data_IF_954459241994
#
_entry.id   IF_954459241994
#
_cell.length_a   1.000
_cell.length_b   1.000
_cell.length_c   1.000
_cell.angle_alpha   90.00
_cell.angle_beta   90.00
_cell.angle_gamma   90.00
#
_symmetry.space_group_name_H-M   'P 1'
#
loop_
_entity.id
_entity.type
_entity.pdbx_description
1 polymer ?
#
# COMPACT_ATOMS: atom_id res chain seq x y z
N UNK A 1 -0.36 -16.10 -12.12
CA UNK A 1 -0.57 -15.85 -10.75
C UNK A 1 -1.24 -14.52 -10.22
N UNK A 2 -2.36 -15.27 -9.54
CA UNK A 2 -3.10 -14.54 -8.71
C UNK A 2 -3.38 -13.76 -7.47
N UNK A 3 -3.71 -12.03 -7.54
CA UNK A 3 -3.56 -11.50 -6.00
C UNK A 3 -4.86 -11.61 -5.50
N UNK A 4 -5.08 -12.41 -4.22
CA UNK A 4 -6.14 -12.40 -3.38
C UNK A 4 -6.11 -11.43 -2.39
N UNK A 5 -7.11 -10.05 -3.08
CA UNK A 5 -7.07 -9.26 -1.78
C UNK A 5 -8.18 -9.50 -1.07
N UNK A 6 -9.00 -10.91 -0.96
CA UNK A 6 -10.29 -10.59 -0.34
C UNK A 6 -9.98 -10.75 1.06
N UNK A 7 -9.23 -11.37 1.72
CA UNK A 7 -8.51 -12.03 2.76
C UNK A 7 -7.90 -10.19 4.01
N UNK A 8 -7.02 -9.61 2.76
CA UNK A 8 -6.75 -8.30 3.36
C UNK A 8 -7.45 -7.15 3.00
N UNK A 9 -8.67 -7.18 2.31
CA UNK A 9 -9.26 -6.15 2.23
C UNK A 9 -10.01 -6.65 3.77
N UNK A 10 -10.81 -7.45 4.05
CA UNK A 10 -11.43 -7.85 5.49
C UNK A 10 -10.64 -7.44 6.52
N UNK A 11 -9.56 -7.64 6.59
CA UNK A 11 -8.70 -7.49 7.61
C UNK A 11 -8.22 -5.92 7.91
N UNK A 12 -8.29 -5.26 6.72
CA UNK A 12 -7.88 -3.90 6.54
C UNK A 12 -9.54 -3.23 7.34
N UNK A 13 -10.09 -3.50 6.88
CA UNK A 13 -11.44 -3.31 6.93
C UNK A 13 -12.03 -3.20 8.34
N UNK A 14 -11.59 -4.23 9.13
CA UNK A 14 -11.88 -4.78 10.29
C UNK A 14 -11.27 -4.01 11.09
N UNK A 15 -10.05 -3.52 11.03
CA UNK A 15 -9.26 -3.03 11.51
C UNK A 15 -9.52 -1.29 11.25
N UNK A 16 -10.06 -0.85 10.57
CA UNK A 16 -11.06 0.83 10.78
C UNK A 16 -12.23 0.36 11.13
N UNK A 17 -12.53 -0.61 12.11
CA UNK A 17 -14.25 -0.84 12.75
C UNK A 17 -15.08 -0.82 11.92
N UNK A 18 -15.36 -0.88 10.23
CA UNK A 18 -16.20 -1.02 9.29
C UNK A 18 -16.74 -1.85 8.81
N UNK A 19 -18.36 -1.81 9.10
CA UNK A 19 -18.79 -3.08 8.47
C UNK A 19 -18.23 -3.05 6.70
N UNK A 20 -18.74 -4.35 6.17
CA UNK A 20 -18.60 -4.36 4.51
C UNK A 20 -20.01 -3.24 3.73
N UNK A 21 -20.95 -3.04 4.91
CA UNK A 21 -21.89 -2.01 4.32
C UNK A 21 -21.59 -0.69 4.39
N UNK A 22 -20.67 0.32 5.19
CA UNK A 22 -20.43 1.23 5.53
C UNK A 22 -19.39 1.37 4.98
N UNK A 23 -18.49 0.11 4.48
CA UNK A 23 -17.16 0.39 3.61
C UNK A 23 -17.76 0.27 1.96
N UNK A 24 -19.00 0.01 1.65
CA UNK A 24 -19.93 -0.10 0.00
C UNK A 24 -20.46 1.46 0.03
N UNK A 25 -20.95 2.13 1.40
CA UNK A 25 -21.72 3.34 1.24
C UNK A 25 -20.80 4.80 0.85
N UNK A 26 -18.99 4.38 1.63
CA UNK A 26 -18.45 4.82 1.39
C UNK A 26 -17.33 5.06 -0.03
N UNK A 27 -17.36 4.22 -0.74
CA UNK A 27 -16.77 3.97 -1.89
C UNK A 27 -18.10 4.06 -2.84
N UNK A 28 -19.20 3.97 -2.75
CA UNK A 28 -20.45 4.22 -3.67
C UNK A 28 -20.38 2.79 -4.31
N UNK A 29 -20.20 1.75 -3.65
CA UNK A 29 -21.09 0.37 -4.49
C UNK A 29 -21.95 -0.44 -3.56
N UNK A 30 -22.49 -1.46 -3.99
CA UNK A 30 -23.37 -2.20 -3.08
C UNK A 30 -22.73 -3.04 -2.21
N UNK A 31 -23.15 -3.70 -1.07
CA UNK A 31 -22.75 -4.62 0.35
C UNK A 31 -22.67 -5.74 -0.85
N UNK A 32 -23.13 -6.38 -1.74
CA UNK A 32 -22.95 -7.40 -1.82
C UNK A 32 -21.61 -7.16 -3.06
N UNK A 33 -21.39 -6.37 -3.40
CA UNK A 33 -19.72 -6.04 -4.07
C UNK A 33 -18.41 -6.73 -3.49
N UNK A 34 -18.94 -5.87 -1.99
CA UNK A 34 -17.63 -5.83 -1.42
C UNK A 34 -17.63 -7.20 -1.05
N UNK A 35 -18.53 -7.87 -0.13
CA UNK A 35 -18.52 -9.09 -0.25
C UNK A 35 -18.23 -9.82 -0.83
N UNK A 36 -18.44 -9.50 -2.63
CA UNK A 36 -17.95 -11.24 -3.62
C UNK A 36 -15.93 -10.09 -3.26
N UNK A 37 -15.80 -9.18 -3.31
CA UNK A 37 -14.84 -9.38 -3.34
C UNK A 37 -13.88 -9.72 -2.16
N UNK A 38 -14.52 -10.05 -0.97
CA UNK A 38 -13.64 -10.44 0.21
C UNK A 38 -13.48 -11.65 0.40
N UNK A 39 -14.37 -12.34 -0.88
CA UNK A 39 -15.07 -14.12 -0.70
C UNK A 39 -14.00 -14.66 -1.94
N UNK A 40 -13.73 -13.33 -2.95
CA UNK A 40 -12.53 -13.64 -3.82
C UNK A 40 -13.19 -14.18 -5.15
N UNK A 41 -14.69 -14.03 -5.21
CA UNK A 41 -15.60 -14.25 -6.55
C UNK A 41 -15.68 -13.32 -6.79
N UNK A 42 -15.12 -11.67 -7.28
CA UNK A 42 -14.59 -11.07 -8.26
C UNK A 42 -13.42 -10.23 -7.73
N UNK A 43 -13.20 -8.74 -8.39
CA UNK A 43 -12.49 -8.14 -7.73
C UNK A 43 -12.96 -6.56 -8.27
N UNK A 44 -12.42 -5.71 -7.43
CA UNK A 44 -12.64 -4.35 -8.16
C UNK A 44 -11.77 -3.86 -9.12
N UNK A 45 -12.37 -2.92 -9.89
CA UNK A 45 -11.21 -2.44 -10.69
C UNK A 45 -10.52 -1.42 -10.01
N UNK A 46 -9.86 -0.90 -11.22
CA UNK A 46 -8.59 0.05 -10.34
C UNK A 46 -9.15 1.37 -10.06
N UNK A 47 -10.00 1.77 -10.39
CA UNK A 47 -10.65 3.20 -9.65
C UNK A 47 -11.01 3.02 -8.53
N UNK A 48 -11.96 1.59 -8.24
CA UNK A 48 -12.39 1.50 -6.80
C UNK A 48 -11.55 0.93 -6.09
N UNK A 49 -10.24 0.22 -6.39
CA UNK A 49 -9.23 0.07 -5.57
C UNK A 49 -8.28 1.07 -4.78
N UNK A 50 -8.25 2.08 -5.62
CA UNK A 50 -7.82 3.76 -5.12
C UNK A 50 -8.61 4.08 -4.06
N UNK A 51 -10.67 3.96 -4.30
CA UNK A 51 -11.07 4.88 -3.42
C UNK A 51 -11.14 3.58 -2.09
N UNK A 52 -10.97 2.43 -2.09
CA UNK A 52 -10.56 1.29 -0.97
C UNK A 52 -9.58 1.84 -0.47
N UNK A 53 -7.99 2.08 -1.10
CA UNK A 53 -7.31 2.62 -0.52
C UNK A 53 -6.94 3.76 0.43
N UNK A 54 -8.00 4.83 0.06
CA UNK A 54 -7.97 6.14 0.52
C UNK A 54 -9.19 5.98 1.63
N UNK A 55 -10.54 4.81 1.71
CA UNK A 55 -11.02 4.95 2.99
C UNK A 55 -10.61 4.55 3.81
N UNK A 56 -9.41 3.21 3.95
CA UNK A 56 -9.21 2.44 4.78
C UNK A 56 -7.50 3.01 5.33
N UNK A 57 -7.34 4.39 4.25
CA UNK A 57 -5.86 4.78 5.00
C UNK A 57 -4.71 3.57 4.81
N UNK A 58 -4.55 3.01 3.47
CA UNK A 58 -3.44 1.92 3.38
C UNK A 58 -3.01 2.11 2.27
N UNK A 59 -1.97 1.64 1.63
CA UNK A 59 -1.25 2.10 0.40
C UNK A 59 -1.83 0.71 -0.41
N UNK A 60 -1.66 0.65 -1.95
CA UNK A 60 -1.75 -0.06 -2.60
C UNK A 60 -0.88 -1.04 -2.50
N UNK A 61 -0.14 -1.22 -2.21
CA UNK A 61 1.12 -2.21 -1.85
C UNK A 61 0.60 -2.93 -0.40
N UNK A 62 0.26 -2.40 0.08
CA UNK A 62 -0.07 -3.11 1.86
C UNK A 62 -1.11 -3.98 0.85
N UNK A 63 -2.83 -3.55 0.14
CA UNK A 63 -3.18 -4.08 -0.17
C UNK A 63 -3.31 -5.62 -1.38
N UNK A 64 -2.38 -5.02 -2.15
CA UNK A 64 -1.86 -6.12 -2.60
C UNK A 64 -1.06 -6.68 -2.81
N UNK A 65 -0.25 -6.44 -1.30
CA UNK A 65 1.33 -7.31 -0.62
C UNK A 65 2.05 -7.72 -1.72
N UNK A 66 2.36 -6.47 -2.18
CA UNK A 66 3.53 -6.74 -3.27
C UNK A 66 4.78 -5.42 -2.85
N UNK A 67 5.86 -6.42 -2.78
CA UNK A 67 7.06 -6.31 -2.00
C UNK A 67 7.85 -5.81 -2.79
N UNK A 68 9.58 -4.78 -3.08
CA UNK A 68 10.51 -5.54 -3.34
C UNK A 68 10.90 -6.62 -2.54
N UNK A 69 11.02 -7.50 -3.53
CA UNK A 69 11.86 -8.74 -2.89
C UNK A 69 13.12 -8.55 -2.29
N UNK A 70 13.91 -9.06 -1.36
CA UNK A 70 14.74 -8.78 -0.82
C UNK A 70 15.76 -9.43 -2.03
N UNK A 71 15.49 -9.74 -3.00
CA UNK A 71 16.56 -10.43 -4.14
C UNK A 71 16.93 -9.19 -5.19
N UNK A 72 16.16 -8.11 -4.82
CA UNK A 72 16.24 -7.21 -6.00
C UNK A 72 16.74 -6.32 -5.72
N UNK A 73 17.54 -6.47 -4.29
CA UNK A 73 18.72 -5.19 -3.98
C UNK A 73 19.97 -6.27 -3.58
N UNK A 74 20.76 -5.90 -4.11
CA UNK A 74 22.31 -6.09 -3.31
C UNK A 74 22.40 -6.07 -1.92
N UNK A 75 23.30 -7.12 -1.25
CA UNK A 75 23.51 -6.75 -0.25
C UNK A 75 24.14 -5.04 0.33
N UNK A 76 24.85 -5.06 -0.72
CA UNK A 76 25.40 -3.63 -0.51
C UNK A 76 24.24 -2.22 -0.68
N UNK A 77 23.98 -2.77 -1.68
CA UNK A 77 22.49 -1.42 -1.53
C UNK A 77 21.53 -1.52 -0.27
N UNK A 78 21.42 -3.02 0.38
CA UNK A 78 20.35 -2.99 1.44
C UNK A 78 21.32 -2.23 2.66
N UNK A 79 22.56 -2.33 2.77
CA UNK A 79 23.34 -1.87 3.91
C UNK A 79 23.07 -0.28 3.74
N UNK A 80 23.26 0.03 2.55
CA UNK A 80 23.35 1.77 2.57
C UNK A 80 21.99 2.25 2.64
N UNK A 81 20.53 1.52 2.41
CA UNK A 81 19.21 2.03 3.08
C UNK A 81 18.90 1.84 4.33
N UNK A 82 19.49 1.11 4.63
CA UNK A 82 19.56 0.55 6.53
C UNK A 82 20.27 2.45 7.56
N UNK A 83 21.72 2.05 6.88
CA UNK A 83 22.25 2.79 7.30
C UNK A 83 21.48 4.74 7.12
N UNK A 84 20.99 4.72 5.73
CA UNK A 84 20.28 6.45 5.40
C UNK A 84 19.36 5.94 6.38
N UNK A 85 18.27 5.31 6.12
CA UNK A 85 17.18 5.44 7.34
C UNK A 85 17.51 5.82 8.86
N UNK A 86 18.60 5.06 9.21
CA UNK A 86 19.60 5.21 10.62
C UNK A 86 19.89 6.67 10.98
N UNK A 87 20.04 7.23 9.76
CA UNK A 87 21.59 8.72 9.71
C UNK A 87 20.42 9.71 9.44
N UNK A 88 19.28 10.35 10.11
CA UNK A 88 18.55 11.22 9.22
C UNK A 88 18.93 12.28 9.12
N UNK A 89 20.37 12.66 9.57
CA UNK A 89 21.01 14.13 9.52
C UNK A 89 22.14 13.87 8.53
N UNK A 90 22.39 12.75 7.81
CA UNK A 90 23.48 12.34 6.95
C UNK A 90 22.02 12.14 5.59
N UNK A 91 20.93 12.57 5.58
CA UNK A 91 19.80 11.70 4.20
C UNK A 91 20.11 12.81 3.57
N UNK A 92 20.25 14.32 4.05
CA UNK A 92 20.21 15.43 2.47
C UNK A 92 21.75 15.42 1.91
N UNK A 93 22.71 15.02 2.58
CA UNK A 93 24.16 15.25 2.20
C UNK A 93 23.95 13.79 0.91
N UNK A 94 23.67 12.45 1.70
CA UNK A 94 23.80 11.66 0.47
C UNK A 94 22.77 11.85 -0.51
N UNK A 95 21.56 12.62 -0.69
CA UNK A 95 20.89 12.62 -1.63
C UNK A 95 21.06 13.54 -2.71
N UNK A 96 22.04 14.63 -2.04
CA UNK A 96 22.73 15.61 -3.15
C UNK A 96 23.82 14.81 -3.79
N UNK A 97 24.72 13.66 -3.45
CA UNK A 97 25.58 13.14 -3.78
C UNK A 97 25.11 12.31 -4.84
N UNK A 98 23.72 11.34 -4.33
CA UNK A 98 22.99 10.62 -5.53
C UNK A 98 22.07 11.17 -6.40
N UNK A 99 21.98 12.92 -6.48
CA UNK A 99 21.22 13.71 -7.62
C UNK A 99 19.76 13.40 -6.95
N UNK A 100 19.12 12.83 -5.97
CA UNK A 100 17.42 12.21 -5.83
C UNK A 100 16.98 13.07 -4.77
N UNK A 101 17.95 14.95 -4.60
CA UNK A 101 17.02 15.47 -4.06
C UNK A 101 16.00 15.90 -4.52
N UNK A 102 14.89 16.27 -3.77
CA UNK A 102 13.07 16.86 -3.75
C UNK A 102 13.22 18.36 -3.67
N UNK A 103 13.05 18.67 -4.65
CA UNK A 103 12.39 20.22 -5.01
C UNK A 103 11.75 20.36 -3.89
N UNK A 104 10.62 20.27 -3.20
CA UNK A 104 9.96 20.60 -2.08
C UNK A 104 10.44 20.55 -1.12
N UNK A 105 12.36 20.69 -0.97
CA UNK A 105 12.60 20.45 0.67
C UNK A 105 13.06 22.15 0.39
N UNK A 106 12.61 23.30 -0.57
CA UNK A 106 13.08 24.14 -0.34
C UNK A 106 12.15 25.27 0.59
#
# INVERSE_FOLDING_TARGET
MSYDIGPRLRRYREAQNLSQKELAKRIGVSNSRVSNWEQGINRPDVDILADICTVLNISPSELLDVHLSPDDLSDQERKVIIQYRRKPELQRAVNILLGVETENET
#
